data_IF_434267776952
#
_entry.id   IF_434267776952
#
_cell.length_a   1.000
_cell.length_b   1.000
_cell.length_c   1.000
_cell.angle_alpha   90.00
_cell.angle_beta   90.00
_cell.angle_gamma   90.00
#
_symmetry.space_group_name_H-M   'P 1'
#
loop_
_entity.id
_entity.type
_entity.pdbx_description
1 polymer ?
#
# COMPACT_ATOMS: atom_id res chain seq x y z
N UNK A 1 18.78 -13.32 8.60
CA UNK A 1 18.64 -11.79 7.74
C UNK A 1 18.64 -10.50 8.98
N UNK A 2 19.19 -9.61 8.71
CA UNK A 2 19.05 -8.23 9.47
C UNK A 2 18.44 -8.00 9.13
N UNK A 3 16.98 -7.67 9.11
CA UNK A 3 16.38 -6.74 8.41
C UNK A 3 16.48 -5.47 8.73
N UNK A 4 17.09 -4.09 7.11
CA UNK A 4 16.93 -3.19 7.78
C UNK A 4 15.48 -2.48 7.77
N UNK A 5 15.81 -1.45 9.04
CA UNK A 5 14.81 -1.23 9.81
C UNK A 5 13.95 0.09 8.35
N UNK A 6 12.67 -0.03 8.73
CA UNK A 6 12.44 0.79 7.32
C UNK A 6 12.19 2.20 8.14
N UNK A 7 12.63 3.22 6.94
CA UNK A 7 12.71 4.74 7.50
C UNK A 7 10.92 5.11 7.09
N UNK A 8 10.75 6.11 7.97
CA UNK A 8 9.68 7.24 7.92
C UNK A 8 9.35 7.93 5.96
N UNK A 9 11.06 8.04 5.83
CA UNK A 9 10.96 8.92 4.29
C UNK A 9 10.51 7.52 3.47
N UNK A 10 11.18 6.15 4.07
CA UNK A 10 10.79 4.98 3.06
C UNK A 10 9.19 4.84 2.94
N UNK A 11 8.72 4.75 4.26
CA UNK A 11 7.19 4.23 4.01
C UNK A 11 6.30 5.10 3.43
N UNK A 12 6.67 6.35 3.67
CA UNK A 12 5.76 7.62 3.03
C UNK A 12 5.73 7.31 1.61
N UNK A 13 6.79 6.70 1.15
CA UNK A 13 6.62 6.63 -0.58
C UNK A 13 6.03 5.64 -1.14
N UNK A 14 5.68 4.74 -0.19
CA UNK A 14 4.89 3.29 -0.55
C UNK A 14 3.44 3.12 -0.82
N UNK A 15 3.28 2.61 -1.29
CA UNK A 15 1.35 2.05 -1.59
C UNK A 15 0.74 1.38 -0.06
N UNK A 16 0.12 2.03 0.19
CA UNK A 16 -0.74 1.28 1.16
C UNK A 16 -0.60 -0.50 1.29
N UNK A 17 0.03 -0.97 0.52
CA UNK A 17 -0.54 -2.71 0.29
C UNK A 17 0.48 -3.29 0.38
N UNK A 18 1.64 -2.67 -0.34
CA UNK A 18 3.17 -2.72 0.31
C UNK A 18 3.52 -2.85 2.24
N UNK A 19 2.99 -1.18 2.25
CA UNK A 19 3.13 -1.47 3.87
C UNK A 19 2.41 -2.29 4.43
N UNK A 20 1.20 -2.68 4.13
CA UNK A 20 0.43 -3.78 5.00
C UNK A 20 1.11 -4.88 4.76
N UNK A 21 1.80 -5.81 3.57
CA UNK A 21 2.90 -7.11 3.48
C UNK A 21 4.32 -6.62 4.28
N UNK A 22 4.81 -5.48 4.56
CA UNK A 22 5.86 -5.00 5.23
C UNK A 22 5.17 -5.56 6.85
N UNK A 23 4.12 -4.75 7.16
CA UNK A 23 3.99 -5.10 8.65
C UNK A 23 3.65 -7.13 9.15
N UNK A 24 2.44 -7.21 8.12
CA UNK A 24 2.10 -8.55 8.15
C UNK A 24 3.44 -10.09 8.37
N UNK A 25 4.33 -9.02 7.41
CA UNK A 25 5.64 -10.57 7.35
C UNK A 25 6.93 -10.32 8.07
N UNK A 26 6.53 -8.54 9.01
CA UNK A 26 7.82 -8.04 9.99
C UNK A 26 7.12 -7.10 11.74
N UNK A 27 5.89 -7.41 11.96
CA UNK A 27 5.77 -6.63 13.07
C UNK A 27 6.10 -7.47 14.30
N UNK A 28 6.78 -6.73 15.35
CA UNK A 28 7.53 -7.74 16.20
C UNK A 28 6.34 -7.97 17.43
N UNK A 29 4.96 -6.84 16.93
CA UNK A 29 3.73 -7.21 18.04
C UNK A 29 2.60 -8.75 17.50
N UNK A 30 3.28 -9.25 16.22
CA UNK A 30 2.48 -10.23 15.70
C UNK A 30 2.10 -11.30 16.05
N UNK A 31 2.74 -11.50 17.98
CA UNK A 31 2.79 -13.02 19.10
C UNK A 31 2.02 -11.85 20.05
N UNK A 32 2.23 -11.26 20.37
CA UNK A 32 1.15 -10.38 21.47
C UNK A 32 -0.12 -10.33 21.42
N UNK A 33 -1.12 -10.05 22.64
CA UNK A 33 -2.60 -9.73 22.51
C UNK A 33 -2.52 -8.42 21.51
N UNK A 34 -3.94 -7.95 21.15
CA UNK A 34 -4.26 -7.02 20.90
C UNK A 34 -4.23 -6.11 21.93
N UNK A 35 -4.74 -6.51 23.18
CA UNK A 35 -5.31 -6.12 24.09
C UNK A 35 -4.11 -5.25 24.66
N UNK A 36 -2.79 -5.77 24.31
CA UNK A 36 -1.40 -5.18 25.28
C UNK A 36 -1.41 -3.67 24.25
N UNK A 37 -2.18 -3.51 23.30
CA UNK A 37 -2.10 -2.32 22.71
C UNK A 37 -3.17 -1.33 22.16
N UNK A 38 -4.39 -2.12 22.82
CA UNK A 38 -5.79 -1.60 22.87
C UNK A 38 -5.89 -1.57 24.49
N UNK A 39 -6.59 -0.07 24.67
CA UNK A 39 -6.85 0.42 26.22
C UNK A 39 -8.67 -0.89 26.25
N UNK A 40 -8.84 -1.42 27.49
CA UNK A 40 -9.91 -1.99 27.48
C UNK A 40 -11.41 -1.36 27.50
N UNK A 41 -12.36 -1.58 27.22
CA UNK A 41 -13.38 -0.95 27.70
C UNK A 41 -13.70 -1.03 29.15
N UNK A 42 -13.66 0.33 29.54
CA UNK A 42 -13.81 0.79 31.14
C UNK A 42 -12.64 0.58 31.82
N UNK A 43 -11.43 0.38 31.41
CA UNK A 43 -10.08 0.42 32.07
C UNK A 43 -10.05 1.67 32.21
N UNK A 44 -9.44 1.67 33.12
CA UNK A 44 -9.11 3.59 33.81
C UNK A 44 -7.34 3.73 33.48
N UNK A 45 -7.10 5.32 32.59
CA UNK A 45 -5.96 5.60 32.61
C UNK A 45 -4.72 5.02 33.80
N UNK A 46 -4.62 4.97 34.74
CA UNK A 46 -3.73 4.34 35.79
C UNK A 46 -3.29 2.70 35.16
N UNK A 47 -4.61 2.02 35.21
CA UNK A 47 -4.27 0.55 34.41
C UNK A 47 -3.96 0.74 33.03
N UNK A 48 -4.35 1.26 32.52
CA UNK A 48 -3.58 1.09 31.06
C UNK A 48 -2.55 1.97 30.74
N UNK A 49 -2.01 2.97 32.04
CA UNK A 49 -0.55 3.57 31.01
C UNK A 49 0.31 2.53 31.32
N UNK A 50 0.39 1.36 32.24
CA UNK A 50 1.85 0.80 32.09
C UNK A 50 1.63 -0.06 31.22
N UNK A 51 0.87 -0.74 30.26
CA UNK A 51 0.25 -1.40 29.12
C UNK A 51 0.55 -0.45 27.92
N UNK A 52 0.30 0.69 27.97
CA UNK A 52 0.49 1.76 26.84
C UNK A 52 2.60 1.83 26.66
N UNK A 53 2.75 2.03 28.36
CA UNK A 53 4.34 2.13 27.85
C UNK A 53 4.93 1.10 27.62
N UNK A 54 4.73 -0.16 27.95
CA UNK A 54 5.24 -1.48 27.54
C UNK A 54 4.80 -1.59 25.68
N UNK A 55 3.41 -1.64 25.47
CA UNK A 55 3.32 -1.29 24.01
C UNK A 55 4.25 -0.15 22.85
N UNK A 56 4.70 0.57 23.74
CA UNK A 56 5.37 1.63 23.02
C UNK A 56 7.05 1.20 22.96
N UNK A 57 7.02 0.59 24.27
CA UNK A 57 8.58 -0.08 23.98
C UNK A 57 8.34 -0.77 22.83
N UNK A 58 7.31 -2.03 23.37
CA UNK A 58 7.74 -2.67 21.54
C UNK A 58 7.36 -2.19 20.33
N UNK A 59 6.92 -1.41 20.07
CA UNK A 59 6.89 -0.32 18.53
C UNK A 59 8.36 0.30 18.78
N UNK A 60 9.09 0.47 19.84
CA UNK A 60 10.49 1.43 19.81
C UNK A 60 11.38 0.36 19.18
N UNK A 61 11.41 -1.28 19.51
CA UNK A 61 11.88 -1.90 18.87
C UNK A 61 11.48 -2.20 17.28
N UNK A 62 10.06 -2.34 17.05
CA UNK A 62 9.64 -2.67 16.18
C UNK A 62 10.60 -2.46 14.08
N UNK A 63 11.17 -3.20 13.66
CA UNK A 63 11.70 -2.77 12.18
C UNK A 63 11.29 -2.01 11.44
N UNK A 64 9.49 -2.49 11.42
CA UNK A 64 8.57 -1.92 10.61
C UNK A 64 7.61 -0.96 11.04
N UNK A 65 8.25 0.03 11.99
CA UNK A 65 7.75 0.72 13.04
C UNK A 65 7.12 2.00 11.96
N UNK A 66 8.11 2.40 11.33
CA UNK A 66 7.74 3.06 10.53
C UNK A 66 6.58 3.22 9.17
N UNK A 67 6.63 1.75 8.92
CA UNK A 67 5.67 1.23 7.81
C UNK A 67 3.92 1.02 8.35
N UNK A 68 3.92 0.50 10.07
CA UNK A 68 2.75 0.78 10.55
C UNK A 68 2.18 2.58 10.99
N UNK A 69 3.25 3.35 11.55
CA UNK A 69 2.88 4.48 11.66
C UNK A 69 1.94 5.11 10.58
N UNK A 70 2.73 4.97 9.30
CA UNK A 70 1.98 5.28 8.15
C UNK A 70 0.73 4.57 7.75
N UNK A 71 0.58 3.65 7.91
CA UNK A 71 -0.91 3.19 7.82
C UNK A 71 -1.22 3.51 8.48
N UNK A 72 -1.46 3.37 9.90
CA UNK A 72 -1.92 4.07 11.03
C UNK A 72 -2.90 5.64 10.71
N UNK A 73 -1.96 6.56 10.28
CA UNK A 73 -1.65 7.97 9.67
C UNK A 73 -3.43 7.75 8.66
N UNK A 74 -2.73 6.60 7.67
CA UNK A 74 -3.32 7.02 6.44
C UNK A 74 -5.04 6.09 6.48
N UNK A 75 -5.12 5.67 7.39
CA UNK A 75 -6.59 5.05 7.78
C UNK A 75 -7.32 5.37 8.88
N UNK A 76 -6.50 6.89 9.64
CA UNK A 76 -7.25 7.70 10.36
C UNK A 76 -7.36 7.25 12.13
N UNK A 77 -6.38 6.65 12.35
CA UNK A 77 -5.98 5.49 13.51
C UNK A 77 -6.13 7.10 14.81
N UNK A 78 -6.65 6.54 15.84
CA UNK A 78 -6.36 7.44 16.68
C UNK A 78 -7.40 8.61 17.24
N UNK A 79 -7.94 8.91 18.26
CA UNK A 79 -9.13 10.21 18.81
C UNK A 79 -8.03 11.46 19.53
N UNK A 80 -7.86 12.56 19.51
CA UNK A 80 -7.72 13.18 19.79
C UNK A 80 -7.79 13.79 21.70
N UNK A 81 -8.91 13.22 21.83
CA UNK A 81 -9.13 12.97 23.31
C UNK A 81 -9.40 11.91 23.88
N UNK A 82 -9.17 10.60 23.05
CA UNK A 82 -8.76 9.52 24.25
C UNK A 82 -7.74 8.95 23.36
N UNK A 83 -6.65 8.39 24.71
CA UNK A 83 -5.70 7.51 24.57
C UNK A 83 -6.18 6.04 24.71
N UNK A 84 -6.74 5.57 23.99
CA UNK A 84 -7.19 4.19 23.23
C UNK A 84 -6.66 2.79 22.98
N UNK A 85 -5.44 3.55 22.18
CA UNK A 85 -4.31 2.76 21.27
C UNK A 85 -2.92 3.18 21.37
N UNK A 86 -2.35 1.97 21.11
CA UNK A 86 -0.82 2.57 20.92
C UNK A 86 -0.68 1.74 19.60
N UNK A 87 -0.11 2.54 18.06
CA UNK A 87 -0.27 2.02 16.69
C UNK A 87 1.19 3.00 16.02
N UNK A 88 2.30 2.19 15.31
CA UNK A 88 2.85 2.74 14.87
C UNK A 88 3.94 3.54 15.92
N UNK A 89 3.92 3.07 17.44
CA UNK A 89 4.95 3.79 18.32
C UNK A 89 4.25 5.17 18.49
N UNK A 90 2.92 5.29 18.50
CA UNK A 90 2.22 6.58 18.77
C UNK A 90 0.65 6.20 20.04
N UNK A 91 0.44 6.99 20.34
CA UNK A 91 -0.94 7.05 21.00
C UNK A 91 -1.84 7.61 20.21
N UNK A 92 -2.68 7.71 20.48
CA UNK A 92 -4.23 8.15 19.65
C UNK A 92 -4.71 9.39 19.68
N UNK A 93 -3.82 10.16 21.03
CA UNK A 93 -3.90 11.53 20.56
C UNK A 93 -2.70 12.23 20.08
N UNK A 94 -1.70 11.60 19.96
CA UNK A 94 -0.22 11.28 19.24
C UNK A 94 -0.54 11.06 17.63
N UNK A 95 -1.29 10.15 17.47
CA UNK A 95 -1.38 9.95 16.11
C UNK A 95 -2.52 10.96 15.23
N UNK A 96 -3.53 11.59 15.99
CA UNK A 96 -4.16 12.52 15.97
C UNK A 96 -3.54 13.21 15.64
N UNK A 97 -2.65 14.18 16.77
CA UNK A 97 -1.85 15.28 16.37
C UNK A 97 -0.77 15.27 15.36
N UNK A 98 -0.24 14.18 14.48
CA UNK A 98 0.62 13.51 13.91
C UNK A 98 -0.16 13.43 12.42
N UNK A 99 -1.29 13.12 12.37
CA UNK A 99 -2.17 13.58 11.01
C UNK A 99 -2.85 14.77 10.95
N UNK A 100 -3.22 15.61 11.36
CA UNK A 100 -3.29 17.11 11.60
C UNK A 100 -1.89 17.74 11.05
N UNK A 101 -1.01 17.70 11.43
CA UNK A 101 0.64 18.01 11.04
C UNK A 101 0.79 17.83 9.35
N UNK A 102 0.03 16.55 8.84
CA UNK A 102 0.37 16.23 7.83
C UNK A 102 -0.67 15.61 6.85
N UNK A 103 -1.91 16.39 7.17
CA UNK A 103 -3.01 16.57 6.36
C UNK A 103 -2.96 16.15 5.23
N UNK A 104 -1.89 17.37 4.25
CA UNK A 104 -2.13 17.49 3.11
C UNK A 104 -1.57 16.54 2.07
N UNK A 105 -0.25 16.24 2.92
CA UNK A 105 0.40 14.82 2.21
C UNK A 105 -0.36 13.41 2.79
N UNK A 106 -1.03 13.23 3.56
CA UNK A 106 -1.53 12.06 4.04
C UNK A 106 -3.38 12.12 2.72
N UNK A 107 -3.39 13.76 2.50
CA UNK A 107 -4.40 13.26 1.94
C UNK A 107 -4.25 13.13 0.13
N UNK A 108 -2.45 13.49 -0.38
CA UNK A 108 -2.20 12.61 -1.36
C UNK A 108 -1.97 11.71 -1.57
N UNK A 109 -1.28 11.33 -0.66
CA UNK A 109 -1.13 9.39 -0.36
C UNK A 109 -2.58 8.21 -0.34
N UNK A 110 -3.46 9.31 0.13
CA UNK A 110 -4.86 8.38 0.46
C UNK A 110 -5.31 8.33 -0.90
N UNK A 111 -5.52 9.29 -1.79
CA UNK A 111 -6.28 9.94 -3.27
C UNK A 111 -4.97 8.95 -4.09
N UNK A 112 -3.85 8.59 -4.00
CA UNK A 112 -3.05 7.70 -4.57
C UNK A 112 -3.29 6.09 -4.20
N UNK A 113 -3.21 5.79 -3.43
CA UNK A 113 -3.87 4.68 -2.80
C UNK A 113 -5.28 4.16 -3.25
N UNK A 114 -5.95 5.15 -3.48
CA UNK A 114 -7.33 4.85 -3.90
C UNK A 114 -7.43 5.08 -5.51
N UNK A 115 -6.48 5.54 -5.90
CA UNK A 115 -5.94 5.26 -7.72
C UNK A 115 -6.37 3.96 -8.37
N UNK A 116 -7.25 3.37 -8.21
CA UNK A 116 -7.44 1.87 -8.72
C UNK A 116 -7.33 2.42 -10.43
N UNK A 117 -7.19 3.36 -11.15
CA UNK A 117 -7.01 3.82 -12.55
C UNK A 117 -5.42 3.70 -12.59
N UNK A 118 -4.66 4.35 -11.59
CA UNK A 118 -3.20 4.10 -11.98
C UNK A 118 -2.70 2.65 -11.65
N UNK A 119 -3.83 1.96 -10.50
CA UNK A 119 -3.11 0.90 -10.71
C UNK A 119 -3.52 0.00 -11.87
N UNK A 120 -4.72 -0.38 -12.01
CA UNK A 120 -5.01 -0.70 -14.00
C UNK A 120 -4.45 -0.05 -14.79
N UNK A 121 -3.60 0.87 -15.04
CA UNK A 121 -2.79 1.45 -16.43
C UNK A 121 -1.46 0.41 -16.09
N UNK A 122 -0.93 0.59 -14.69
CA UNK A 122 0.42 0.05 -14.42
C UNK A 122 0.28 -1.41 -14.98
N UNK A 123 -0.66 -2.03 -14.58
CA UNK A 123 -1.17 -3.42 -14.86
C UNK A 123 -0.91 -4.56 -16.57
N UNK A 124 -1.67 -3.03 -17.11
CA UNK A 124 -1.99 -2.71 -18.79
C UNK A 124 -0.91 -3.04 -19.14
N UNK A 125 0.01 -2.02 -18.67
CA UNK A 125 1.93 -1.53 -19.08
C UNK A 125 2.59 -3.18 -18.90
N UNK A 126 2.56 -3.58 -17.77
CA UNK A 126 3.68 -4.54 -17.35
C UNK A 126 3.10 -5.97 -17.93
N UNK A 127 1.51 -6.34 -18.28
CA UNK A 127 1.01 -6.99 -19.20
C UNK A 127 1.97 -6.56 -20.81
N UNK A 128 1.05 -5.72 -20.70
CA UNK A 128 1.88 -5.71 -22.59
C UNK A 128 3.36 -5.91 -22.69
N UNK A 129 4.42 -5.43 -22.08
CA UNK A 129 5.40 -5.40 -21.66
C UNK A 129 6.48 -7.09 -21.62
N UNK A 130 5.72 -7.74 -20.65
CA UNK A 130 5.83 -8.79 -20.36
C UNK A 130 5.56 -9.96 -22.04
N UNK A 131 4.33 -9.49 -22.35
CA UNK A 131 3.97 -10.35 -23.94
C UNK A 131 4.86 -9.80 -24.50
N UNK A 132 5.37 -8.76 -25.11
CA UNK A 132 6.14 -8.30 -25.87
C UNK A 132 7.91 -9.02 -25.66
N UNK A 133 8.09 -9.75 -24.40
CA UNK A 133 9.35 -9.89 -24.02
C UNK A 133 9.21 -11.79 -24.30
N UNK A 134 8.09 -11.91 -24.53
CA UNK A 134 7.79 -13.24 -24.26
C UNK A 134 8.33 -14.34 -25.28
N UNK A 135 9.21 -15.17 -24.84
CA UNK A 135 9.55 -16.09 -26.46
C UNK A 135 8.43 -16.13 -26.92
N UNK A 136 8.32 -16.84 -28.83
CA UNK A 136 7.69 -16.50 -29.48
C UNK A 136 8.07 -18.94 -29.85
N UNK A 137 8.53 -19.13 -29.14
CA UNK A 137 8.36 -20.46 -28.72
C UNK A 137 7.42 -21.03 -27.87
N UNK A 138 6.60 -22.38 -28.62
CA UNK A 138 5.56 -22.50 -28.25
C UNK A 138 5.04 -24.21 -28.67
N UNK A 139 5.05 -24.99 -27.56
CA UNK A 139 4.06 -26.24 -27.66
C UNK A 139 2.84 -26.65 -27.39
N UNK A 140 1.94 -27.20 -28.14
CA UNK A 140 0.78 -27.15 -27.89
C UNK A 140 0.24 -28.34 -28.43
N UNK A 141 -0.46 -29.70 -27.09
CA UNK A 141 -0.98 -31.08 -27.48
C UNK A 141 0.44 -31.84 -28.09
N UNK A 142 1.57 -31.57 -27.44
CA UNK A 142 3.13 -32.38 -27.93
C UNK A 142 3.48 -31.89 -29.67
N UNK A 143 2.58 -31.17 -30.12
CA UNK A 143 3.27 -30.06 -31.24
C UNK A 143 3.96 -28.80 -31.54
N UNK A 144 5.31 -28.75 -31.68
CA UNK A 144 5.28 -27.08 -32.04
C UNK A 144 4.73 -26.26 -32.68
N UNK A 145 4.08 -25.21 -32.21
CA UNK A 145 3.70 -24.25 -33.27
C UNK A 145 4.51 -23.32 -33.87
N UNK A 146 4.17 -23.28 -35.26
CA UNK A 146 5.25 -22.21 -35.99
C UNK A 146 5.18 -21.05 -35.14
N UNK A 147 6.26 -20.31 -35.54
CA UNK A 147 6.76 -19.05 -34.41
C UNK A 147 5.83 -17.91 -34.99
N UNK A 148 5.66 -17.96 -36.21
CA UNK A 148 4.83 -16.84 -36.86
C UNK A 148 3.42 -16.96 -36.41
N UNK A 149 3.20 -18.07 -36.22
CA UNK A 149 1.38 -17.83 -35.30
C UNK A 149 1.55 -17.60 -34.38
N UNK A 150 2.45 -18.01 -33.20
CA UNK A 150 2.60 -17.71 -32.31
C UNK A 150 2.72 -15.85 -31.95
N UNK A 151 3.61 -15.43 -32.96
CA UNK A 151 3.98 -13.71 -32.82
C UNK A 151 2.83 -12.95 -33.66
N UNK A 152 1.86 -13.40 -33.96
CA UNK A 152 1.11 -13.18 -34.80
C UNK A 152 -0.27 -12.81 -33.80
N UNK A 153 -0.60 -13.89 -32.73
CA UNK A 153 -1.30 -13.82 -31.59
C UNK A 153 -0.67 -12.94 -30.29
N UNK A 154 0.49 -12.91 -30.93
CA UNK A 154 1.02 -11.98 -29.55
C UNK A 154 0.68 -11.06 -29.95
N UNK A 155 0.73 -10.19 -31.04
CA UNK A 155 1.16 -8.93 -32.04
C UNK A 155 -0.33 -8.55 -31.99
N UNK A 156 -1.32 -9.46 -31.98
CA UNK A 156 -3.00 -8.99 -32.07
C UNK A 156 -3.30 -8.85 -29.99
N UNK A 157 -2.94 -9.75 -29.25
CA UNK A 157 -2.83 -9.36 -27.78
C UNK A 157 -2.32 -8.11 -27.62
N UNK A 158 -0.98 -7.42 -27.95
CA UNK A 158 -0.27 -6.52 -27.40
C UNK A 158 -1.16 -4.97 -28.33
N UNK A 159 -2.04 -4.96 -29.39
CA UNK A 159 -2.78 -3.98 -29.71
C UNK A 159 -4.16 -4.14 -29.02
N UNK A 160 -4.56 -4.85 -28.73
CA UNK A 160 -5.65 -4.99 -27.59
C UNK A 160 -5.37 -4.08 -26.36
N UNK A 161 -3.85 -4.58 -25.54
CA UNK A 161 -3.17 -4.28 -23.97
C UNK A 161 -3.36 -2.36 -24.77
N UNK A 162 -2.59 -2.23 -25.93
CA UNK A 162 -2.30 -0.42 -26.46
C UNK A 162 -3.57 -0.02 -26.49
N UNK A 163 -4.61 -0.85 -26.70
CA UNK A 163 -5.81 -0.05 -27.07
C UNK A 163 -6.60 0.48 -25.52
N UNK A 164 -6.67 -0.37 -24.97
CA UNK A 164 -6.86 -0.20 -23.52
C UNK A 164 -6.14 0.59 -22.47
N UNK A 165 -5.14 1.09 -22.85
CA UNK A 165 -3.86 1.93 -22.05
C UNK A 165 -4.36 2.82 -22.80
N UNK A 166 -4.88 3.25 -24.05
CA UNK A 166 -5.35 4.65 -24.48
C UNK A 166 -6.67 4.87 -23.98
N UNK A 167 -7.60 4.30 -23.82
CA UNK A 167 -8.58 4.45 -23.23
C UNK A 167 -9.02 4.51 -22.05
N UNK A 168 -7.65 4.24 -21.00
CA UNK A 168 -7.48 4.46 -19.32
C UNK A 168 -7.21 5.43 -19.27
N UNK A 169 -6.12 6.08 -19.86
CA UNK A 169 -5.46 7.35 -20.51
C UNK A 169 -6.44 8.42 -20.35
N UNK A 170 -6.86 8.15 -21.89
CA UNK A 170 -8.77 9.23 -21.93
C UNK A 170 -9.77 9.35 -21.06
N UNK A 171 -9.83 8.59 -20.76
CA UNK A 171 -11.14 8.62 -19.15
C UNK A 171 -10.58 9.11 -18.33
N UNK A 172 -9.09 9.01 -17.64
CA UNK A 172 -8.40 9.55 -16.63
C UNK A 172 -8.31 10.94 -16.83
N UNK A 173 -7.57 11.45 -18.38
CA UNK A 173 -7.99 12.70 -18.37
C UNK A 173 -9.67 13.71 -18.76
N UNK A 174 -10.26 13.04 -19.17
CA UNK A 174 -11.39 13.46 -18.98
C UNK A 174 -12.03 13.71 -17.61
N UNK A 175 -12.03 13.14 -16.75
CA UNK A 175 -12.72 13.25 -15.56
C UNK A 175 -11.66 14.18 -14.88
N UNK A 176 -10.39 13.91 -15.05
CA UNK A 176 -9.01 15.16 -14.07
C UNK A 176 -9.83 16.87 -14.94
N UNK A 177 -10.39 16.94 -16.06
CA UNK A 177 -10.91 17.92 -16.30
C UNK A 177 -9.61 18.42 -17.89
N UNK A 178 -9.02 17.71 -18.09
CA UNK A 178 -8.51 17.99 -18.90
C UNK A 178 -8.94 17.88 -20.82
N UNK A 179 -10.36 17.24 -20.81
CA UNK A 179 -10.75 16.57 -21.80
C UNK A 179 -11.52 17.92 -22.98
N UNK A 180 -10.21 17.94 -23.91
CA UNK A 180 -10.89 18.56 -25.57
C UNK A 180 -10.11 20.10 -25.39
N UNK A 181 -9.37 21.17 -25.62
CA UNK A 181 -9.25 21.90 -26.58
C UNK A 181 -9.40 21.49 -27.38
N UNK A 182 -11.11 22.23 -28.05
CA UNK A 182 -11.45 22.04 -29.69
C UNK A 182 -10.37 23.28 -30.55
#
# INVERSE_FOLDING_TARGET
MRMNRMTSTTARHLRRGVLQAAVDAGAACTSLDNDDFFRRDGESDIEWAPRRTAALRTCAACPVRAACEELALRDGEGDPDADEIVCGGLTGPELAAARDAHAVRLAVANAADRDTEGSLLDDLMAQRHALATTSTERTRNGKRIPPAIVQQEQNARIRTLSVQIDQARSARRARAGWGVAA
#
